data_IF_876664137224
#
_entry.id   IF_876664137224
#
_cell.length_a   1.000
_cell.length_b   1.000
_cell.length_c   1.000
_cell.angle_alpha   90.00
_cell.angle_beta   90.00
_cell.angle_gamma   90.00
#
_symmetry.space_group_name_H-M   'P 1'
#
loop_
_entity.id
_entity.type
_entity.pdbx_description
1 polymer ?
#
# COMPACT_ATOMS: atom_id res chain seq x y z
N UNK A 1 -11.33 8.25 -6.15
CA UNK A 1 -11.39 8.34 -4.50
C UNK A 1 -10.53 7.34 -4.68
N UNK A 2 -9.87 8.35 -3.45
CA UNK A 2 -8.02 7.77 -2.93
C UNK A 2 -8.20 7.93 -1.71
N UNK A 3 -7.99 6.25 -1.26
CA UNK A 3 -8.17 6.32 0.52
C UNK A 3 -6.22 6.71 1.04
N UNK A 4 -6.16 7.31 2.02
CA UNK A 4 -4.99 7.60 2.28
C UNK A 4 -4.67 7.67 4.02
N UNK A 5 -3.70 7.22 4.82
CA UNK A 5 -3.36 7.61 6.15
C UNK A 5 -2.83 9.16 6.42
N UNK A 6 -2.70 9.39 7.62
CA UNK A 6 -2.51 10.81 7.97
C UNK A 6 -1.25 10.93 7.95
N UNK A 7 0.01 10.19 6.95
CA UNK A 7 1.08 11.03 6.85
C UNK A 7 1.32 12.37 6.51
N UNK A 8 2.09 13.23 7.25
CA UNK A 8 2.29 14.49 7.05
C UNK A 8 2.54 15.31 5.49
N UNK A 9 2.73 14.47 4.86
CA UNK A 9 2.96 15.38 2.87
C UNK A 9 1.86 14.87 2.64
N UNK A 10 0.80 13.80 3.25
CA UNK A 10 -0.71 13.76 2.41
C UNK A 10 -1.43 15.40 2.68
N UNK A 11 -1.24 16.12 3.91
CA UNK A 11 -1.85 16.97 4.38
C UNK A 11 -0.43 18.17 3.78
N UNK A 12 -0.02 18.13 2.86
CA UNK A 12 0.90 19.02 2.43
C UNK A 12 0.27 20.19 1.48
N UNK A 13 0.62 21.46 1.85
CA UNK A 13 0.25 22.89 1.49
C UNK A 13 0.30 22.74 0.00
N UNK A 14 1.32 22.71 -0.04
CA UNK A 14 1.75 22.29 -2.13
C UNK A 14 0.37 21.77 -3.06
N UNK A 15 -0.33 20.78 -1.98
CA UNK A 15 -1.06 19.79 -3.09
C UNK A 15 -2.35 20.39 -3.30
N UNK A 16 -2.76 21.68 -2.25
CA UNK A 16 -4.19 22.46 -2.14
C UNK A 16 -4.42 22.76 -3.41
N UNK A 17 -3.48 23.21 -4.55
CA UNK A 17 -3.92 23.52 -5.65
C UNK A 17 -4.24 22.85 -6.66
N UNK A 18 -3.44 21.76 -6.83
CA UNK A 18 -3.95 20.57 -7.68
C UNK A 18 -4.96 19.62 -7.49
N UNK A 19 -5.17 19.63 -5.63
CA UNK A 19 -6.61 19.55 -5.12
C UNK A 19 -7.80 20.14 -5.66
N UNK A 20 -7.74 21.35 -5.49
CA UNK A 20 -8.77 22.08 -6.11
C UNK A 20 -8.85 22.05 -8.05
N UNK A 21 -8.04 22.47 -8.71
CA UNK A 21 -8.15 22.06 -9.82
C UNK A 21 -8.72 20.57 -10.70
N UNK A 22 -8.60 19.35 -9.72
CA UNK A 22 -8.53 18.24 -9.79
C UNK A 22 -10.02 17.55 -9.02
N UNK A 23 -10.89 18.55 -8.17
CA UNK A 23 -11.70 17.84 -7.17
C UNK A 23 -12.88 16.97 -8.03
N UNK A 24 -12.86 17.20 -9.34
CA UNK A 24 -14.03 16.84 -9.75
C UNK A 24 -13.67 15.37 -10.12
N UNK A 25 -12.34 14.58 -10.02
CA UNK A 25 -12.25 13.31 -10.24
C UNK A 25 -10.98 12.57 -9.45
N UNK A 26 -10.43 13.51 -8.47
CA UNK A 26 -9.96 13.36 -7.19
C UNK A 26 -10.27 13.34 -6.35
N UNK A 27 -10.76 12.94 -5.19
CA UNK A 27 -10.93 12.76 -3.69
C UNK A 27 -10.22 12.37 -2.63
N UNK A 28 -9.88 13.08 -1.58
CA UNK A 28 -8.90 12.46 -0.81
C UNK A 28 -9.96 12.08 0.09
N UNK A 29 -9.55 10.69 0.91
CA UNK A 29 -10.45 10.25 2.07
C UNK A 29 -9.22 9.39 2.87
N UNK A 30 -9.10 10.12 3.55
CA UNK A 30 -8.32 10.47 5.43
C UNK A 30 -9.11 9.17 6.31
N UNK A 31 -8.29 8.01 6.55
CA UNK A 31 -8.30 7.07 7.48
C UNK A 31 -8.37 7.72 9.09
N UNK A 32 -8.97 7.04 10.15
CA UNK A 32 -9.05 7.60 11.02
C UNK A 32 -7.42 7.26 11.84
N UNK A 33 -6.72 8.52 12.59
CA UNK A 33 -5.44 8.51 13.37
C UNK A 33 -5.46 7.11 13.55
N UNK A 34 -3.78 6.53 13.54
CA UNK A 34 -3.41 5.25 14.19
C UNK A 34 -4.35 4.44 13.79
N UNK A 35 -5.00 4.10 12.52
CA UNK A 35 -5.39 3.06 12.17
C UNK A 35 -4.70 2.36 11.48
N UNK A 36 -4.18 1.74 11.01
CA UNK A 36 -3.16 0.85 10.26
C UNK A 36 -4.17 -0.64 9.99
N UNK A 37 -4.81 -1.24 10.81
CA UNK A 37 -5.61 -2.17 10.55
C UNK A 37 -6.52 -2.19 9.04
N UNK A 38 -7.00 -0.36 9.06
CA UNK A 38 -8.01 -0.05 8.17
C UNK A 38 -7.03 0.53 6.88
N UNK A 39 -6.15 0.27 7.19
CA UNK A 39 -4.69 0.71 5.56
C UNK A 39 -4.28 -0.28 5.07
N UNK A 40 -4.90 -1.12 3.95
CA UNK A 40 -5.19 -1.89 3.21
C UNK A 40 -3.46 -2.40 2.94
N UNK A 41 -3.00 -1.26 2.71
CA UNK A 41 -1.23 -1.30 1.80
C UNK A 41 -0.47 -1.65 2.80
N UNK A 42 -0.58 -1.60 4.17
CA UNK A 42 -0.12 -2.82 5.74
C UNK A 42 0.06 -3.66 5.11
N UNK A 43 -1.40 -4.44 4.55
CA UNK A 43 -1.11 -5.74 4.67
C UNK A 43 -0.54 -5.97 3.15
N UNK A 44 -0.54 -5.81 2.05
CA UNK A 44 0.31 -5.72 1.30
C UNK A 44 1.71 -5.54 1.35
N UNK A 45 2.11 -4.77 1.74
CA UNK A 45 3.60 -4.39 2.62
C UNK A 45 4.16 -5.74 3.61
N UNK A 46 3.07 -6.44 4.56
CA UNK A 46 3.37 -7.41 4.97
C UNK A 46 3.70 -9.02 3.95
N UNK A 47 2.82 -9.03 3.32
CA UNK A 47 2.68 -9.85 2.28
C UNK A 47 4.27 -10.04 1.43
N UNK A 48 4.93 -8.64 0.91
CA UNK A 48 6.04 -8.12 -0.05
C UNK A 48 6.72 -8.85 1.33
N UNK A 49 6.94 -8.04 1.83
CA UNK A 49 8.59 -8.25 3.19
C UNK A 49 8.13 -9.95 3.28
N UNK A 50 7.30 -10.56 3.30
CA UNK A 50 7.83 -12.30 3.55
C UNK A 50 8.17 -12.83 2.40
N UNK A 51 7.54 -12.24 0.82
CA UNK A 51 8.05 -12.87 -0.17
C UNK A 51 9.60 -12.71 -0.24
N UNK A 52 10.00 -11.28 -0.28
CA UNK A 52 11.11 -10.24 -0.43
C UNK A 52 12.31 -10.65 0.21
N UNK A 53 11.90 -10.42 1.82
CA UNK A 53 12.76 -9.98 2.52
C UNK A 53 13.19 -10.96 3.65
N UNK A 54 12.04 -11.92 4.02
CA UNK A 54 11.88 -12.79 4.65
C UNK A 54 13.15 -14.12 4.57
N UNK A 55 14.31 -14.22 4.75
CA UNK A 55 15.42 -15.16 4.53
C UNK A 55 16.13 -14.99 3.57
N UNK A 56 15.98 -13.92 2.70
CA UNK A 56 16.59 -13.47 1.57
C UNK A 56 17.35 -12.12 1.68
N UNK A 57 19.11 -12.73 1.26
CA UNK A 57 19.84 -11.52 1.23
C UNK A 57 20.26 -11.27 -0.48
N UNK A 58 19.83 -9.70 -0.35
CA UNK A 58 20.32 -8.93 -1.33
C UNK A 58 21.51 -8.25 -0.97
N UNK A 59 22.44 -8.65 -2.38
CA UNK A 59 23.72 -8.24 -2.29
C UNK A 59 23.42 -6.19 -2.34
N UNK A 60 23.43 -6.22 -3.85
CA UNK A 60 22.65 -4.49 -3.77
C UNK A 60 21.69 -4.38 -3.92
N UNK A 61 21.06 -2.44 -3.25
CA UNK A 61 20.28 -1.98 -3.59
C UNK A 61 19.15 -2.07 -4.15
N UNK A 62 20.21 -2.80 -5.90
CA UNK A 62 19.08 -3.12 -6.85
C UNK A 62 18.57 -4.15 -7.22
N UNK A 63 19.42 -5.30 -6.47
CA UNK A 63 18.58 -6.31 -6.35
C UNK A 63 17.64 -6.28 -5.24
N UNK A 64 17.48 -5.54 -4.19
CA UNK A 64 16.53 -5.32 -3.85
C UNK A 64 15.54 -4.91 -3.92
N UNK A 65 15.34 -3.80 -5.14
CA UNK A 65 14.88 -3.29 -6.02
C UNK A 65 14.18 -4.10 -7.00
N UNK A 66 14.85 -4.58 -7.75
CA UNK A 66 14.10 -6.04 -8.93
C UNK A 66 13.34 -6.97 -8.74
N UNK A 67 13.64 -7.74 -6.99
CA UNK A 67 12.62 -8.09 -6.43
C UNK A 67 11.82 -7.48 -6.01
N UNK A 68 11.45 -6.41 -5.75
CA UNK A 68 10.16 -5.66 -5.40
C UNK A 68 9.58 -5.96 -6.55
N UNK A 69 10.10 -5.26 -7.78
CA UNK A 69 9.54 -4.97 -9.13
C UNK A 69 8.94 -6.72 -9.67
N UNK A 70 9.76 -7.11 -9.29
CA UNK A 70 9.51 -8.93 -9.76
C UNK A 70 7.68 -9.72 -8.78
N UNK A 71 8.17 -8.89 -7.33
CA UNK A 71 7.26 -9.25 -6.31
C UNK A 71 5.58 -8.13 -7.16
N UNK A 72 5.69 -7.42 -7.35
CA UNK A 72 4.60 -6.64 -7.86
C UNK A 72 4.16 -7.36 -9.03
N UNK A 73 5.05 -7.38 -10.34
CA UNK A 73 4.16 -7.86 -11.30
C UNK A 73 3.65 -9.73 -11.07
N UNK A 74 4.59 -9.96 -10.11
CA UNK A 74 3.62 -11.31 -9.68
C UNK A 74 1.86 -10.95 -8.68
N UNK A 75 1.73 -9.88 -8.40
CA UNK A 75 0.34 -9.63 -7.97
C UNK A 75 -0.78 -9.63 -9.55
N UNK A 76 0.07 -8.82 -10.26
CA UNK A 76 -0.80 -8.47 -11.69
C UNK A 76 -0.68 -9.72 -11.83
N UNK A 77 0.22 -10.97 -12.13
CA UNK A 77 0.00 -12.64 -12.74
C UNK A 77 -1.23 -13.07 -11.67
N UNK A 78 -1.27 -12.94 -10.61
CA UNK A 78 -2.14 -13.52 -10.00
C UNK A 78 -2.51 -12.75 -8.67
N UNK A 79 -3.62 -11.73 -9.09
CA UNK A 79 -4.14 -10.95 -7.91
C UNK A 79 -5.16 -12.02 -6.90
N UNK A 80 -5.55 -13.28 -7.12
CA UNK A 80 -6.28 -13.58 -6.37
C UNK A 80 -5.41 -14.38 -5.03
N UNK A 81 -4.08 -14.84 -5.74
CA UNK A 81 -2.98 -15.42 -4.35
C UNK A 81 -2.95 -13.67 -3.52
N UNK A 82 -3.02 -12.67 -3.49
CA UNK A 82 -2.49 -11.98 -2.76
C UNK A 82 -3.99 -11.40 -2.41
N UNK A 83 -5.21 -11.34 -2.54
CA UNK A 83 -6.38 -11.24 -2.18
C UNK A 83 -7.03 -12.35 -1.15
N UNK A 84 -6.60 -13.31 -1.29
CA UNK A 84 -7.19 -14.31 -0.32
C UNK A 84 -5.80 -14.50 0.67
N UNK A 85 -4.94 -13.74 0.84
CA UNK A 85 -3.71 -13.33 1.81
C UNK A 85 -4.84 -12.05 2.84
N UNK A 86 -4.99 -11.00 2.18
CA UNK A 86 -4.74 -9.71 2.99
C UNK A 86 -6.33 -9.83 2.81
N UNK A 87 -7.13 -10.21 2.55
CA UNK A 87 -8.67 -10.50 3.24
C UNK A 87 -8.87 -11.54 4.39
N UNK A 88 -8.19 -12.03 3.96
CA UNK A 88 -8.68 -12.80 5.19
C UNK A 88 -8.27 -12.66 7.30
N UNK A 89 -7.86 -11.56 7.33
CA UNK A 89 -7.76 -10.71 8.41
C UNK A 89 -8.60 -9.63 8.77
N UNK A 90 -9.39 -9.75 9.46
CA UNK A 90 -10.44 -8.94 10.20
C UNK A 90 -12.14 -8.95 9.46
N UNK A 91 -12.77 -10.17 9.68
CA UNK A 91 -14.12 -10.56 9.26
C UNK A 91 -14.36 -11.10 11.34
N UNK A 92 -13.56 -10.83 11.84
CA UNK A 92 -14.26 -11.27 13.26
C UNK A 92 -14.87 -10.00 14.31
N UNK A 93 -14.92 -8.90 13.84
CA UNK A 93 -15.37 -7.63 14.74
C UNK A 93 -16.38 -7.26 13.66
N UNK A 94 -17.26 -7.68 13.48
CA UNK A 94 -18.82 -7.21 12.88
C UNK A 94 -19.16 -8.59 13.11
#
# INVERSE_FOLDING_TARGET
MLVLDNARYHHAKLLKSFLRENNRRLTLLFLPPYSPNLNMIERVWKVMKENVLANCYHETMDHLVDSIYQFIESIDKNPEAILSRIQRADMSVF
#
